data_IF_835388229229
#
_entry.id   IF_835388229229
#
_cell.length_a   1.000
_cell.length_b   1.000
_cell.length_c   1.000
_cell.angle_alpha   90.00
_cell.angle_beta   90.00
_cell.angle_gamma   90.00
#
_symmetry.space_group_name_H-M   'P 1'
#
loop_
_entity.id
_entity.type
_entity.pdbx_description
1 polymer ?
#
# COMPACT_ATOMS: atom_id res chain seq x y z
N UNK A 1 9.31 -6.87 -93.70
CA UNK A 1 9.75 -5.87 -93.59
C UNK A 1 10.37 -5.09 -92.34
N UNK A 2 11.40 -4.55 -91.86
CA UNK A 2 12.43 -3.98 -91.71
C UNK A 2 12.12 -3.23 -90.75
N UNK A 3 12.32 -2.86 -89.25
CA UNK A 3 12.30 -1.25 -88.53
C UNK A 3 12.06 -1.84 -87.35
N UNK A 4 13.14 -1.00 -86.17
CA UNK A 4 14.16 -0.24 -85.83
C UNK A 4 15.08 -0.42 -85.29
N UNK A 5 16.24 -0.58 -85.33
CA UNK A 5 17.18 1.10 -85.34
C UNK A 5 17.53 1.42 -83.17
N UNK A 6 18.18 1.14 -82.88
CA UNK A 6 19.25 1.67 -82.22
C UNK A 6 18.95 1.98 -81.19
N UNK A 7 19.63 1.76 -80.15
CA UNK A 7 19.99 2.29 -78.93
C UNK A 7 21.41 1.53 -78.54
N UNK A 8 22.16 2.84 -78.06
CA UNK A 8 23.85 1.98 -77.61
C UNK A 8 24.34 2.02 -76.72
N UNK A 9 24.91 0.87 -75.99
CA UNK A 9 25.73 0.76 -74.66
C UNK A 9 25.68 1.78 -73.61
N UNK A 10 25.53 1.74 -72.35
CA UNK A 10 26.26 2.04 -70.92
C UNK A 10 26.94 0.62 -70.56
N UNK A 11 28.54 0.27 -70.74
CA UNK A 11 29.41 -0.20 -69.70
C UNK A 11 29.05 -0.94 -68.34
N UNK A 12 29.83 -2.31 -68.59
CA UNK A 12 29.81 -3.22 -67.78
C UNK A 12 30.59 -2.66 -66.51
N UNK A 13 29.81 -2.72 -65.29
CA UNK A 13 30.86 -3.04 -64.50
C UNK A 13 30.48 -4.36 -63.41
N UNK A 14 31.87 -4.73 -63.66
CA UNK A 14 31.33 -6.13 -63.00
C UNK A 14 31.91 -5.67 -60.87
N UNK A 15 31.04 -6.71 -60.57
CA UNK A 15 31.31 -7.15 -59.34
C UNK A 15 30.49 -6.90 -57.86
N UNK A 16 29.99 -8.58 -57.30
CA UNK A 16 30.17 -8.87 -56.49
C UNK A 16 28.70 -8.36 -55.39
N UNK A 17 27.67 -8.54 -55.65
CA UNK A 17 26.78 -8.64 -54.42
C UNK A 17 25.59 -10.05 -54.44
N UNK A 18 26.83 -10.77 -53.87
CA UNK A 18 25.76 -12.01 -53.78
C UNK A 18 24.47 -11.80 -53.09
N UNK A 19 23.60 -11.43 -53.39
CA UNK A 19 22.18 -11.31 -52.84
C UNK A 19 21.72 -12.58 -52.24
N UNK A 20 22.02 -12.58 -50.61
CA UNK A 20 21.65 -14.00 -49.81
C UNK A 20 20.24 -14.22 -49.77
N UNK A 21 19.81 -14.98 -50.64
CA UNK A 21 18.50 -15.39 -51.08
C UNK A 21 18.24 -16.31 -49.74
N UNK A 22 18.09 -15.63 -48.49
CA UNK A 22 17.31 -16.54 -47.18
C UNK A 22 16.12 -17.12 -47.16
N UNK A 23 16.27 -18.10 -47.71
CA UNK A 23 14.75 -19.29 -47.26
C UNK A 23 14.10 -18.84 -45.91
N UNK A 24 13.02 -18.16 -46.22
CA UNK A 24 12.13 -18.40 -45.37
C UNK A 24 12.08 -19.24 -44.50
N UNK A 25 12.83 -20.18 -44.03
CA UNK A 25 12.71 -21.35 -42.64
C UNK A 25 11.62 -21.01 -42.07
N UNK A 26 10.72 -21.56 -42.51
CA UNK A 26 9.15 -21.05 -41.37
C UNK A 26 7.92 -21.14 -42.27
N UNK A 27 6.87 -21.55 -41.87
CA UNK A 27 5.86 -20.94 -42.34
C UNK A 27 5.29 -19.76 -41.49
N UNK A 28 5.18 -18.43 -41.77
CA UNK A 28 5.38 -16.84 -41.18
C UNK A 28 3.58 -16.97 -41.77
N UNK A 29 2.89 -17.15 -40.60
CA UNK A 29 1.78 -17.42 -40.36
C UNK A 29 0.52 -16.60 -39.14
N UNK A 30 -0.77 -16.39 -39.56
CA UNK A 30 -1.73 -15.95 -38.79
C UNK A 30 -1.58 -17.23 -37.63
N UNK A 31 -1.04 -18.24 -37.74
CA UNK A 31 -1.70 -19.28 -37.20
C UNK A 31 -0.14 -19.72 -36.26
N UNK A 32 0.77 -18.36 -36.04
CA UNK A 32 1.85 -18.18 -34.62
C UNK A 32 1.09 -16.88 -34.06
N UNK A 33 0.21 -16.14 -34.37
CA UNK A 33 -0.55 -15.43 -33.19
C UNK A 33 -1.11 -15.94 -31.82
N UNK A 34 -2.07 -17.20 -31.84
CA UNK A 34 -2.02 -17.84 -30.27
C UNK A 34 -0.62 -17.82 -29.95
N UNK A 35 0.43 -18.70 -30.31
CA UNK A 35 1.55 -19.07 -29.65
C UNK A 35 2.44 -17.41 -29.35
N UNK A 36 2.10 -16.51 -29.87
CA UNK A 36 2.84 -15.69 -29.38
C UNK A 36 1.85 -14.59 -28.61
N UNK A 37 0.55 -15.12 -28.16
CA UNK A 37 -0.46 -14.34 -27.00
C UNK A 37 0.28 -15.13 -25.82
N UNK A 38 0.24 -16.41 -26.33
CA UNK A 38 0.87 -17.39 -24.80
C UNK A 38 2.07 -16.99 -24.74
N UNK A 39 3.30 -16.71 -25.39
CA UNK A 39 4.81 -16.32 -25.23
C UNK A 39 4.61 -15.23 -24.53
N UNK A 40 3.93 -14.35 -24.97
CA UNK A 40 3.81 -13.11 -24.18
C UNK A 40 3.23 -13.24 -22.85
N UNK A 41 1.84 -13.48 -22.63
CA UNK A 41 1.36 -13.68 -21.48
C UNK A 41 1.92 -14.75 -20.44
N UNK A 42 2.93 -15.51 -21.05
CA UNK A 42 4.03 -16.16 -20.62
C UNK A 42 4.95 -15.15 -19.50
N UNK A 43 5.67 -14.24 -20.59
CA UNK A 43 6.43 -13.96 -20.17
C UNK A 43 6.04 -12.76 -19.13
N UNK A 44 4.69 -11.98 -19.42
CA UNK A 44 4.25 -10.91 -18.50
C UNK A 44 3.84 -11.42 -17.24
N UNK A 45 3.57 -12.77 -16.77
CA UNK A 45 2.96 -13.75 -15.47
C UNK A 45 1.86 -13.25 -15.05
N UNK A 46 1.13 -13.98 -14.28
CA UNK A 46 -0.04 -13.89 -13.82
C UNK A 46 -0.01 -13.60 -13.09
N UNK A 47 -1.32 -12.56 -12.22
CA UNK A 47 -1.56 -12.27 -10.86
C UNK A 47 -2.78 -12.71 -10.65
N UNK A 48 -2.99 -13.22 -9.31
CA UNK A 48 -3.64 -13.59 -8.72
C UNK A 48 -4.40 -13.69 -7.53
N UNK A 49 -5.22 -12.76 -7.10
CA UNK A 49 -5.50 -12.62 -5.70
C UNK A 49 -6.73 -13.30 -5.02
N UNK A 50 -6.44 -13.85 -3.71
CA UNK A 50 -7.17 -14.49 -2.92
C UNK A 50 -7.61 -14.09 -2.18
N UNK A 51 -8.53 -13.14 -1.47
CA UNK A 51 -9.74 -12.65 -0.20
C UNK A 51 -9.88 -14.37 0.56
N UNK A 52 -9.61 -13.99 1.58
CA UNK A 52 -9.94 -15.36 2.77
C UNK A 52 -10.99 -14.94 3.98
N UNK A 53 -12.09 -14.97 3.83
CA UNK A 53 -13.01 -14.60 5.07
C UNK A 53 -13.38 -15.65 5.68
N UNK A 54 -13.46 -15.76 7.05
CA UNK A 54 -14.30 -16.36 7.94
C UNK A 54 -13.33 -16.13 9.67
N UNK A 55 -14.19 -17.17 10.39
CA UNK A 55 -13.95 -16.87 11.85
C UNK A 55 -12.06 -17.28 12.10
N UNK A 56 -11.98 -16.60 12.98
CA UNK A 56 -10.75 -17.08 13.89
C UNK A 56 -10.55 -18.66 14.30
N UNK A 57 -9.20 -19.15 13.68
CA UNK A 57 -9.39 -20.36 13.89
C UNK A 57 -9.76 -21.61 13.21
N UNK A 58 -10.43 -21.04 12.13
CA UNK A 58 -11.22 -21.80 11.19
C UNK A 58 -10.55 -23.06 10.38
N UNK A 59 -8.89 -22.45 10.53
CA UNK A 59 -8.26 -23.31 9.45
C UNK A 59 -8.01 -22.18 7.83
N UNK A 60 -8.07 -21.01 7.66
CA UNK A 60 -7.99 -20.23 6.90
C UNK A 60 -6.33 -20.72 6.21
N UNK A 61 -5.35 -20.05 6.79
CA UNK A 61 -3.84 -20.31 6.64
C UNK A 61 -3.33 -22.29 6.48
N UNK A 62 -4.12 -22.80 7.09
CA UNK A 62 -3.76 -24.26 6.80
C UNK A 62 -4.59 -24.45 5.30
N UNK A 63 -5.44 -24.10 5.09
CA UNK A 63 -6.11 -24.47 3.62
C UNK A 63 -5.25 -24.01 2.69
N UNK A 64 -4.95 -22.71 2.85
CA UNK A 64 -3.84 -21.73 1.80
C UNK A 64 -2.28 -22.80 1.29
N UNK A 65 -1.92 -23.03 3.05
CA UNK A 65 -0.37 -24.28 2.60
C UNK A 65 -0.93 -25.45 1.97
N UNK A 66 -1.96 -25.95 2.58
CA UNK A 66 -2.66 -27.00 1.83
C UNK A 66 -2.61 -27.10 -0.09
N UNK A 67 -3.35 -26.11 0.07
CA UNK A 67 -3.62 -25.90 -2.06
C UNK A 67 -2.76 -25.24 -2.99
N UNK A 68 -1.53 -24.49 -2.01
CA UNK A 68 -0.16 -23.96 -2.91
C UNK A 68 0.87 -24.95 -2.70
N UNK A 69 0.94 -26.20 -1.45
CA UNK A 69 1.64 -26.82 -1.22
C UNK A 69 3.06 -26.18 -0.72
N UNK A 70 2.75 -25.00 -0.20
CA UNK A 70 3.78 -24.25 0.36
C UNK A 70 3.59 -23.72 1.73
N UNK A 71 4.75 -23.72 2.25
CA UNK A 71 4.90 -22.74 3.97
C UNK A 71 4.13 -21.31 3.71
N UNK A 72 3.29 -21.19 3.97
CA UNK A 72 3.37 -19.44 4.20
C UNK A 72 3.57 -19.13 5.53
N UNK A 73 4.23 -18.20 6.22
CA UNK A 73 4.60 -18.13 7.46
C UNK A 73 3.43 -16.93 7.97
N UNK A 74 2.52 -17.53 8.64
CA UNK A 74 1.39 -17.29 9.10
C UNK A 74 1.51 -16.85 10.63
N UNK A 75 1.39 -15.89 11.20
CA UNK A 75 1.50 -15.52 12.75
C UNK A 75 -0.04 -16.01 13.29
N UNK A 76 -0.23 -16.86 13.94
CA UNK A 76 -1.39 -16.79 14.72
C UNK A 76 -2.19 -15.75 15.20
N UNK A 77 -3.19 -15.77 14.85
CA UNK A 77 -4.41 -14.44 15.38
C UNK A 77 -4.71 -15.05 16.40
N UNK A 78 -4.39 -13.69 17.34
CA UNK A 78 -5.42 -13.98 18.73
C UNK A 78 -6.42 -13.61 18.73
N UNK A 79 -7.35 -13.96 19.33
CA UNK A 79 -8.86 -13.89 19.45
C UNK A 79 -9.25 -12.52 20.33
N UNK A 80 -8.36 -12.04 20.88
CA UNK A 80 -8.86 -10.47 21.47
C UNK A 80 -8.42 -9.37 20.56
N UNK A 81 -8.72 -9.42 19.61
CA UNK A 81 -8.26 -8.28 18.38
C UNK A 81 -9.54 -7.40 18.57
N UNK A 82 -9.07 -6.18 18.92
CA UNK A 82 -10.25 -5.22 19.26
C UNK A 82 -11.12 -4.71 17.62
N UNK A 83 -10.89 -5.27 16.30
CA UNK A 83 -11.65 -4.82 15.15
C UNK A 83 -11.09 -6.12 14.22
N UNK A 84 -11.44 -6.20 13.07
CA UNK A 84 -11.48 -6.79 11.52
C UNK A 84 -10.35 -6.01 10.76
N UNK A 85 -8.96 -6.50 11.01
CA UNK A 85 -8.50 -5.92 9.47
C UNK A 85 -8.16 -7.31 8.63
N UNK A 86 -7.25 -6.44 7.32
CA UNK A 86 -7.26 -7.40 6.37
C UNK A 86 -5.20 -7.21 6.52
N UNK A 87 -4.32 -8.58 5.65
CA UNK A 87 -3.44 -8.57 6.17
C UNK A 87 -3.34 -9.42 4.12
N UNK A 88 -3.07 -8.62 3.62
CA UNK A 88 -2.35 -9.32 2.43
C UNK A 88 -0.98 -9.40 2.02
N UNK A 89 -0.56 -10.39 1.73
CA UNK A 89 0.66 -11.19 1.05
C UNK A 89 0.97 -11.92 0.26
N UNK A 90 2.01 -11.33 -0.77
CA UNK A 90 1.87 -11.50 -2.20
C UNK A 90 3.04 -12.46 -1.91
N UNK A 91 3.29 -13.51 -2.29
CA UNK A 91 4.06 -14.30 -3.45
C UNK A 91 4.63 -14.79 -4.56
N UNK A 92 5.48 -14.60 -5.16
CA UNK A 92 6.09 -15.10 -6.64
C UNK A 92 5.78 -16.64 -6.88
N UNK A 93 5.40 -17.22 -7.10
CA UNK A 93 5.25 -18.44 -7.35
C UNK A 93 5.22 -19.12 -8.92
N UNK A 94 6.24 -19.76 -9.28
CA UNK A 94 6.84 -20.54 -10.27
C UNK A 94 6.40 -22.12 -10.69
N UNK A 95 5.60 -22.35 -11.79
CA UNK A 95 4.91 -23.62 -12.12
C UNK A 95 5.86 -23.75 -13.50
N UNK A 96 6.67 -24.45 -13.71
CA UNK A 96 7.34 -24.78 -14.55
C UNK A 96 8.08 -23.77 -15.41
N UNK A 97 7.03 -22.80 -16.47
CA UNK A 97 7.88 -21.71 -16.86
C UNK A 97 6.92 -20.24 -16.83
N UNK A 98 5.86 -20.66 -16.13
CA UNK A 98 4.57 -19.67 -15.76
C UNK A 98 5.14 -19.08 -14.93
N UNK A 99 5.45 -17.60 -14.33
CA UNK A 99 4.86 -16.70 -13.43
C UNK A 99 3.80 -16.58 -12.99
N UNK A 100 3.53 -16.60 -11.62
CA UNK A 100 2.10 -16.56 -10.57
C UNK A 100 2.57 -15.80 -9.90
N UNK A 101 1.72 -14.59 -9.86
CA UNK A 101 1.82 -13.69 -8.68
C UNK A 101 0.91 -13.96 -7.45
N UNK A 102 0.84 -14.68 -6.58
CA UNK A 102 -0.24 -14.58 -5.77
C UNK A 102 0.01 -13.68 -4.86
N UNK A 103 -1.44 -12.94 -4.73
CA UNK A 103 -1.30 -12.25 -3.36
C UNK A 103 -2.69 -12.87 -2.43
N UNK A 104 -2.06 -14.12 -1.22
CA UNK A 104 -3.37 -14.38 -0.21
C UNK A 104 -3.65 -12.63 0.58
N UNK A 105 -5.10 -12.91 0.86
CA UNK A 105 -5.51 -11.38 1.93
C UNK A 105 -6.54 -12.26 2.69
N UNK A 106 -5.35 -12.42 3.57
CA UNK A 106 -6.05 -13.17 5.20
C UNK A 106 -7.06 -12.09 5.87
N UNK A 107 -8.34 -12.76 6.12
CA UNK A 107 -8.86 -11.78 7.40
C UNK A 107 -8.90 -12.23 8.53
N UNK A 108 -8.29 -11.47 9.58
CA UNK A 108 -8.09 -11.23 10.92
C UNK A 108 -9.10 -10.47 12.07
N UNK A 109 -9.85 -11.55 13.08
CA UNK A 109 -10.60 -10.66 14.10
C UNK A 109 -11.48 -11.16 13.26
N UNK A 110 -12.11 -11.29 12.07
CA UNK A 110 -13.68 -11.47 11.59
C UNK A 110 -14.82 -12.68 12.13
N UNK A 111 -15.59 -12.00 13.09
CA UNK A 111 -16.36 -12.25 14.04
C UNK A 111 -15.97 -12.47 15.37
N UNK A 112 -15.33 -12.45 16.09
CA UNK A 112 -14.06 -12.45 16.94
C UNK A 112 -15.08 -11.16 18.11
N UNK A 113 -15.92 -10.05 17.49
CA UNK A 113 -16.46 -9.09 18.09
C UNK A 113 -17.76 -9.58 18.61
N UNK A 114 -18.15 -8.40 20.05
CA UNK A 114 -19.52 -8.40 20.52
C UNK A 114 -20.51 -8.04 19.59
N UNK A 115 -19.57 -6.98 19.05
CA UNK A 115 -20.55 -6.35 18.25
C UNK A 115 -20.56 -6.59 16.61
N UNK A 116 -21.03 -7.23 15.45
CA UNK A 116 -20.59 -7.75 14.57
C UNK A 116 -21.69 -7.39 13.76
N UNK A 117 -22.09 -6.06 13.70
CA UNK A 117 -22.90 -5.73 12.41
C UNK A 117 -22.06 -4.39 11.36
N UNK A 118 -21.01 -4.01 12.18
CA UNK A 118 -20.09 -3.51 11.13
C UNK A 118 -18.75 -4.52 10.82
N UNK A 119 -18.94 -5.75 11.41
CA UNK A 119 -17.42 -6.44 10.62
C UNK A 119 -16.81 -6.58 9.28
N UNK A 120 -18.26 -6.77 8.42
CA UNK A 120 -17.88 -6.45 6.98
C UNK A 120 -17.40 -5.42 6.49
N UNK A 121 -17.52 -4.33 7.15
CA UNK A 121 -17.14 -3.00 6.50
C UNK A 121 -15.35 -2.92 5.72
N UNK A 122 -14.72 -3.03 7.01
CA UNK A 122 -13.19 -3.13 6.59
C UNK A 122 -12.59 -3.66 5.22
N UNK A 123 -13.53 -5.55 4.77
CA UNK A 123 -13.33 -5.92 4.20
C UNK A 123 -13.86 -5.31 2.72
N UNK A 124 -14.66 -5.00 2.86
CA UNK A 124 -15.59 -4.04 2.04
C UNK A 124 -14.67 -2.62 1.12
N UNK A 125 -14.55 -2.28 2.67
CA UNK A 125 -13.57 -1.15 1.94
C UNK A 125 -12.24 -1.55 1.42
N UNK A 126 -11.37 -2.28 1.30
CA UNK A 126 -10.39 -2.98 1.30
C UNK A 126 -10.68 -3.60 -0.24
N UNK A 127 -11.89 -4.19 -0.76
CA UNK A 127 -12.41 -4.89 -2.56
C UNK A 127 -11.70 -2.87 -2.86
N UNK A 128 -12.57 -2.52 -2.49
CA UNK A 128 -13.11 -0.84 -3.18
C UNK A 128 -12.03 0.40 -3.00
N UNK A 129 -10.94 0.17 -2.11
CA UNK A 129 -9.58 0.53 -2.15
C UNK A 129 -9.00 0.26 -3.58
N UNK A 130 -8.89 -1.64 -3.66
CA UNK A 130 -8.33 -1.95 -4.93
C UNK A 130 -9.03 -1.66 -5.93
N UNK A 131 -10.12 -1.43 -6.12
CA UNK A 131 -10.68 -1.37 -7.14
C UNK A 131 -10.73 0.52 -7.62
N UNK A 132 -10.35 1.48 -6.80
CA UNK A 132 -10.23 2.67 -6.66
C UNK A 132 -9.20 2.93 -7.31
N UNK A 133 -7.71 2.10 -6.86
CA UNK A 133 -6.60 2.00 -6.72
C UNK A 133 -6.69 1.57 -8.76
N UNK A 134 -6.82 0.93 -9.04
CA UNK A 134 -7.13 0.37 -10.58
C UNK A 134 -7.82 1.65 -11.25
N UNK A 135 -8.79 2.24 -10.57
CA UNK A 135 -9.47 3.17 -11.65
C UNK A 135 -8.67 4.00 -11.50
N UNK A 136 -8.02 4.40 -10.74
CA UNK A 136 -6.78 5.46 -11.10
C UNK A 136 -5.88 5.44 -11.99
N UNK A 137 -5.30 4.12 -12.14
CA UNK A 137 -4.62 4.31 -13.08
C UNK A 137 -5.10 4.20 -14.63
N UNK A 138 -6.30 3.50 -14.90
CA UNK A 138 -6.70 3.68 -16.06
C UNK A 138 -7.36 5.19 -16.29
N UNK A 139 -7.09 5.92 -15.27
CA UNK A 139 -7.42 7.47 -15.48
C UNK A 139 -6.17 8.10 -15.90
N UNK A 140 -5.62 7.77 -15.74
CA UNK A 140 -3.97 8.70 -16.33
C UNK A 140 -4.01 8.58 -17.74
N UNK A 141 -3.13 9.73 -17.82
CA UNK A 141 -3.24 9.98 -19.09
C UNK A 141 -1.91 9.64 -19.95
N UNK A 142 -1.32 8.95 -19.35
CA UNK A 142 -0.26 8.31 -19.49
C UNK A 142 -0.11 6.44 -18.80
N UNK A 143 -0.97 5.73 -19.76
CA UNK A 143 -1.34 4.48 -18.98
C UNK A 143 -0.65 3.43 -19.41
N UNK A 144 -0.09 3.27 -18.54
CA UNK A 144 0.87 1.72 -18.59
C UNK A 144 0.16 0.17 -17.61
N UNK A 145 -1.34 0.24 -18.91
CA UNK A 145 -2.10 -1.20 -17.61
C UNK A 145 -1.22 -2.33 -18.07
N UNK A 146 -0.17 -2.47 -19.16
CA UNK A 146 0.93 -3.63 -19.51
C UNK A 146 1.32 -4.00 -18.26
N UNK A 147 2.24 -2.91 -17.39
CA UNK A 147 3.35 -2.82 -16.66
C UNK A 147 2.35 -2.59 -15.01
N UNK A 148 0.93 -2.48 -14.88
CA UNK A 148 0.64 -2.46 -13.91
C UNK A 148 0.26 -3.61 -13.05
N UNK A 149 0.16 -3.59 -11.56
CA UNK A 149 -0.04 -5.10 -10.91
C UNK A 149 -1.27 -4.62 -10.58
N UNK A 150 -2.07 -5.66 -11.05
CA UNK A 150 -3.60 -6.04 -10.52
C UNK A 150 -3.26 -6.47 -8.85
N UNK A 151 -3.85 -5.90 -8.41
CA UNK A 151 -4.40 -5.46 -6.99
C UNK A 151 -5.68 -6.36 -6.46
N UNK A 152 -6.89 -6.36 -7.50
CA UNK A 152 -8.22 -6.73 -7.37
C UNK A 152 -8.56 -7.86 -7.08
N UNK A 153 -9.38 -8.19 -5.89
CA UNK A 153 -9.60 -9.52 -5.54
C UNK A 153 -10.33 -9.82 -6.55
N UNK A 154 -9.75 -11.76 -6.86
CA UNK A 154 -10.51 -12.17 -8.13
C UNK A 154 -11.68 -12.97 -7.61
N UNK A 155 -11.47 -13.76 -6.59
CA UNK A 155 -12.13 -14.78 -5.64
C UNK A 155 -12.48 -14.64 -4.03
N UNK A 156 -13.25 -14.30 -3.69
CA UNK A 156 -13.24 -14.72 -2.35
C UNK A 156 -13.77 -16.56 -1.65
N UNK A 157 -12.58 -16.66 -1.24
CA UNK A 157 -13.60 -17.89 -0.53
C UNK A 157 -13.76 -17.60 0.81
N UNK A 158 -15.28 -17.94 1.10
CA UNK A 158 -15.83 -17.72 2.42
C UNK A 158 -15.74 -19.11 3.51
N UNK A 159 -15.23 -19.18 4.63
CA UNK A 159 -15.32 -20.27 5.41
C UNK A 159 -16.68 -20.02 6.21
N UNK A 160 -17.33 -21.08 6.01
CA UNK A 160 -18.18 -21.46 6.90
C UNK A 160 -18.48 -22.30 7.80
N UNK A 161 -18.35 -22.16 9.12
CA UNK A 161 -18.01 -23.07 10.31
C UNK A 161 -18.83 -24.69 10.65
N UNK A 162 -18.19 -25.58 10.25
CA UNK A 162 -19.59 -26.82 10.34
C UNK A 162 -20.13 -26.77 11.62
N UNK A 163 -21.33 -25.92 11.86
CA UNK A 163 -22.22 -26.28 12.99
C UNK A 163 -23.25 -27.52 12.72
N UNK A 164 -23.63 -27.58 11.51
CA UNK A 164 -24.52 -28.79 11.33
C UNK A 164 -25.66 -28.44 10.99
N UNK A 165 -25.88 -27.21 11.31
CA UNK A 165 -27.34 -26.25 11.25
C UNK A 165 -27.83 -25.50 10.09
N UNK A 166 -27.60 -24.63 10.44
CA UNK A 166 -28.00 -23.67 9.59
C UNK A 166 -26.66 -22.47 8.87
N UNK A 167 -26.72 -21.67 8.24
CA UNK A 167 -25.60 -20.16 8.06
C UNK A 167 -26.03 -20.10 9.13
N UNK A 168 -25.00 -18.61 9.88
CA UNK A 168 -25.13 -17.58 11.40
C UNK A 168 -25.19 -16.80 10.31
N UNK A 169 -26.10 -15.56 11.24
CA UNK A 169 -26.96 -14.25 10.86
C UNK A 169 -25.56 -13.21 10.44
N UNK A 170 -24.32 -13.40 10.95
CA UNK A 170 -23.04 -13.07 10.46
C UNK A 170 -22.89 -13.01 8.80
N UNK A 171 -22.58 -14.36 8.65
CA UNK A 171 -22.32 -14.74 7.60
C UNK A 171 -23.39 -14.24 6.07
N UNK A 172 -24.97 -14.55 6.51
CA UNK A 172 -25.81 -13.73 5.49
C UNK A 172 -25.48 -12.74 5.04
N UNK A 173 -26.03 -12.02 6.39
CA UNK A 173 -25.03 -10.39 6.53
C UNK A 173 -24.22 -9.90 5.29
N UNK A 174 -22.96 -10.41 5.42
CA UNK A 174 -21.36 -10.61 4.87
C UNK A 174 -21.52 -10.86 3.62
N UNK A 175 -21.87 -12.17 3.72
CA UNK A 175 -21.93 -12.52 1.49
C UNK A 175 -23.00 -11.88 0.62
N UNK A 176 -24.08 -11.13 1.49
CA UNK A 176 -25.25 -10.34 0.82
C UNK A 176 -24.47 -8.75 0.67
N UNK A 177 -23.71 -8.12 0.97
CA UNK A 177 -22.43 -7.15 0.57
C UNK A 177 -21.71 -7.50 0.06
N UNK A 178 -20.75 -8.78 0.11
CA UNK A 178 -19.53 -8.99 -0.68
C UNK A 178 -20.58 -9.63 -1.93
N UNK A 179 -21.64 -10.12 -2.47
CA UNK A 179 -21.77 -10.24 -3.43
C UNK A 179 -21.55 -9.81 -5.00
N UNK A 180 -21.70 -8.32 -4.70
CA UNK A 180 -22.30 -7.48 -6.15
C UNK A 180 -20.50 -7.10 -6.12
N UNK A 181 -19.59 -7.35 -5.34
CA UNK A 181 -18.13 -6.85 -5.30
C UNK A 181 -16.92 -7.98 -5.74
N UNK A 182 -17.45 -9.02 -5.70
CA UNK A 182 -16.45 -10.49 -5.24
C UNK A 182 -17.51 -11.78 -5.58
N UNK A 183 -16.39 -12.37 -6.66
CA UNK A 183 -16.66 -13.74 -6.70
C UNK A 183 -16.60 -14.93 -5.59
N UNK A 184 -17.94 -14.95 -4.74
CA UNK A 184 -17.78 -15.49 -3.70
C UNK A 184 -17.89 -17.62 -4.26
N UNK A 185 -16.91 -17.76 -3.36
CA UNK A 185 -17.23 -19.20 -3.01
C UNK A 185 -17.28 -19.84 -2.00
N UNK A 186 -18.43 -20.36 -1.01
CA UNK A 186 -18.80 -20.60 0.30
C UNK A 186 -18.05 -22.29 0.27
N UNK A 187 -17.35 -22.22 1.36
CA UNK A 187 -16.51 -23.78 1.47
C UNK A 187 -16.95 -23.74 3.07
N UNK A 188 -17.26 -25.53 3.29
CA UNK A 188 -17.32 -26.05 4.59
C UNK A 188 -16.03 -26.04 4.92
N UNK A 189 -15.56 -25.51 6.22
CA UNK A 189 -14.16 -25.81 6.62
C UNK A 189 -14.18 -26.84 7.68
N UNK A 190 -13.17 -27.28 8.28
CA UNK A 190 -13.17 -28.65 9.24
C UNK A 190 -14.53 -29.49 8.83
N UNK A 191 -14.63 -30.26 7.79
CA UNK A 191 -15.53 -30.98 7.14
C UNK A 191 -14.92 -32.59 7.64
N UNK A 192 -14.26 -32.49 7.69
CA UNK A 192 -13.51 -34.47 8.95
C UNK A 192 -14.63 -34.30 10.44
N UNK A 193 -15.28 -32.92 11.14
CA UNK A 193 -16.40 -33.04 12.14
C UNK A 193 -17.18 -33.02 11.68
N UNK A 194 -17.48 -33.13 10.87
CA UNK A 194 -19.50 -33.88 10.24
C UNK A 194 -19.05 -35.17 9.71
N UNK A 195 -19.91 -35.67 9.85
CA UNK A 195 -20.42 -37.21 9.27
C UNK A 195 -21.24 -37.32 7.90
N UNK A 196 -20.73 -37.75 6.80
CA UNK A 196 -21.01 -37.72 5.69
C UNK A 196 -22.82 -37.61 5.50
N UNK A 197 -23.25 -37.93 5.90
CA UNK A 197 -25.21 -38.01 6.26
C UNK A 197 -25.18 -36.46 6.66
N UNK A 198 -25.09 -35.80 7.40
CA UNK A 198 -25.11 -34.74 8.29
C UNK A 198 -24.37 -33.57 7.37
N UNK A 199 -23.30 -33.79 6.59
CA UNK A 199 -22.67 -32.68 5.44
C UNK A 199 -23.75 -33.08 4.32
N UNK A 200 -24.13 -34.13 3.77
CA UNK A 200 -25.61 -33.70 2.67
C UNK A 200 -26.47 -32.76 3.46
N UNK A 201 -27.29 -33.42 4.24
CA UNK A 201 -27.86 -32.48 4.81
C UNK A 201 -28.17 -30.88 5.36
N UNK A 202 -26.35 -30.48 5.62
CA UNK A 202 -26.03 -29.15 5.66
C UNK A 202 -25.83 -28.53 4.49
N UNK A 203 -25.11 -29.53 3.48
CA UNK A 203 -25.07 -28.64 1.85
C UNK A 203 -26.46 -28.21 1.42
N UNK A 204 -27.46 -28.73 1.89
CA UNK A 204 -28.83 -28.06 0.79
C UNK A 204 -29.29 -27.21 1.71
N UNK A 205 -29.62 -27.46 3.51
CA UNK A 205 -29.74 -26.40 3.71
C UNK A 205 -28.64 -24.80 3.83
N UNK A 206 -27.48 -25.14 3.59
CA UNK A 206 -27.22 -24.02 2.91
C UNK A 206 -27.17 -23.34 1.90
N UNK A 207 -27.37 -24.10 1.18
CA UNK A 207 -27.95 -23.50 -0.89
C UNK A 207 -29.31 -23.42 -0.70
N UNK A 208 -30.29 -23.99 0.20
CA UNK A 208 -31.39 -23.60 0.26
C UNK A 208 -31.47 -21.86 0.78
N UNK A 209 -30.89 -21.17 2.05
CA UNK A 209 -30.78 -20.35 2.62
C UNK A 209 -30.26 -19.47 1.72
N UNK A 210 -29.22 -19.84 0.85
CA UNK A 210 -28.67 -18.66 -0.14
C UNK A 210 -29.61 -18.33 -1.28
N UNK A 211 -30.30 -19.44 -1.59
CA UNK A 211 -31.13 -18.86 -2.43
C UNK A 211 -32.37 -18.23 -1.99
N UNK A 212 -32.98 -18.49 -0.55
CA UNK A 212 -34.14 -17.66 0.12
C UNK A 212 -33.34 -16.33 0.21
N UNK A 213 -32.24 -15.65 0.76
CA UNK A 213 -31.97 -14.57 0.59
C UNK A 213 -31.87 -13.79 -0.28
N UNK A 214 -31.22 -14.21 -1.45
CA UNK A 214 -31.45 -13.73 -2.99
C UNK A 214 -29.35 -13.77 -2.91
N UNK A 215 -28.66 -14.25 -1.89
CA UNK A 215 -27.43 -14.39 -2.57
C UNK A 215 -26.44 -14.75 -3.48
N UNK A 216 -26.06 -14.00 -4.37
CA UNK A 216 -25.17 -14.75 -5.75
C UNK A 216 -24.10 -15.22 -5.33
N UNK A 217 -23.77 -16.20 -5.10
CA UNK A 217 -22.97 -16.68 -5.57
C UNK A 217 -22.10 -17.17 -6.58
N UNK A 218 -20.70 -17.33 -7.12
CA UNK A 218 -20.12 -17.62 -8.42
C UNK A 218 -20.33 -19.02 -8.93
N UNK A 219 -21.19 -19.33 -10.26
CA UNK A 219 -21.73 -20.33 -11.05
C UNK A 219 -20.82 -20.58 -12.41
N UNK A 220 -20.26 -21.82 -12.23
CA UNK A 220 -19.07 -21.80 -13.03
C UNK A 220 -20.19 -21.75 -14.37
N UNK A 221 -19.77 -20.85 -15.56
CA UNK A 221 -20.46 -20.57 -16.87
C UNK A 221 -20.28 -21.97 -17.57
N UNK A 222 -21.87 -22.61 -17.77
CA UNK A 222 -21.45 -24.08 -18.78
C UNK A 222 -21.66 -23.51 -20.39
N UNK A 223 -21.10 -22.72 -21.25
CA UNK A 223 -21.14 -22.19 -22.42
C UNK A 223 -20.28 -23.13 -23.20
N UNK A 224 -19.28 -23.48 -22.66
CA UNK A 224 -18.13 -24.08 -23.38
C UNK A 224 -18.49 -25.22 -23.32
N UNK A 225 -19.15 -26.27 -24.41
CA UNK A 225 -19.29 -27.79 -24.78
C UNK A 225 -18.17 -28.56 -24.04
N UNK A 226 -16.99 -28.14 -23.92
CA UNK A 226 -16.16 -28.91 -24.07
C UNK A 226 -15.57 -29.07 -22.05
N UNK A 227 -16.17 -28.19 -21.65
CA UNK A 227 -15.83 -28.32 -19.97
C UNK A 227 -17.20 -28.12 -19.12
N UNK A 228 -18.51 -27.64 -20.32
CA UNK A 228 -19.67 -27.98 -19.48
C UNK A 228 -20.36 -28.83 -18.86
N UNK A 229 -19.87 -30.20 -18.80
CA UNK A 229 -20.00 -31.53 -18.24
C UNK A 229 -19.14 -31.34 -16.49
N UNK A 230 -17.54 -31.01 -16.50
CA UNK A 230 -16.92 -30.84 -15.61
C UNK A 230 -17.97 -29.84 -14.63
N UNK A 231 -17.76 -28.50 -15.20
CA UNK A 231 -18.74 -27.27 -14.70
C UNK A 231 -19.81 -27.41 -13.95
N UNK A 232 -20.75 -28.54 -14.39
CA UNK A 232 -22.06 -28.98 -14.07
C UNK A 232 -21.83 -29.54 -12.65
N UNK A 233 -20.73 -30.73 -12.89
CA UNK A 233 -20.58 -31.81 -11.72
C UNK A 233 -19.94 -30.92 -10.84
N UNK A 234 -19.13 -29.66 -10.89
CA UNK A 234 -18.61 -28.59 -9.70
C UNK A 234 -19.48 -27.95 -9.11
N UNK A 235 -20.45 -27.13 -9.87
CA UNK A 235 -21.86 -26.60 -9.99
C UNK A 235 -22.53 -27.59 -8.56
N UNK A 236 -22.46 -28.91 -8.31
CA UNK A 236 -23.39 -29.79 -7.41
C UNK A 236 -22.84 -29.57 -6.32
N UNK A 237 -20.89 -30.20 -6.42
CA UNK A 237 -20.45 -29.98 -4.83
C UNK A 237 -20.37 -28.82 -4.05
N UNK A 238 -20.97 -27.64 -4.61
CA UNK A 238 -20.94 -26.28 -4.05
C UNK A 238 -21.76 -26.54 -2.74
N UNK A 239 -21.48 -26.14 -1.94
CA UNK A 239 -20.74 -25.49 -1.14
C UNK A 239 -19.47 -26.87 -0.95
N UNK A 240 -18.25 -26.34 -1.15
CA UNK A 240 -17.06 -27.64 -0.97
C UNK A 240 -16.89 -27.92 0.46
N UNK A 241 -16.47 -28.87 0.95
CA UNK A 241 -16.31 -29.83 2.02
C UNK A 241 -14.86 -29.84 1.86
N UNK A 242 -14.02 -28.80 2.79
CA UNK A 242 -12.60 -29.16 2.73
C UNK A 242 -12.28 -29.42 3.95
N UNK A 243 -11.32 -30.18 3.87
CA UNK A 243 -9.82 -30.30 5.29
C UNK A 243 -8.58 -29.91 4.70
N UNK A 244 -7.95 -29.19 5.63
CA UNK A 244 -6.70 -29.03 5.42
C UNK A 244 -5.59 -29.44 6.23
N UNK A 245 -4.29 -29.90 5.90
CA UNK A 245 -3.26 -30.50 6.61
C UNK A 245 -1.64 -30.22 6.02
N UNK A 246 -0.49 -29.81 7.13
CA UNK A 246 0.46 -29.70 7.12
C UNK A 246 1.52 -30.63 6.75
N UNK A 247 0.84 -31.43 7.49
CA UNK A 247 1.30 -32.83 8.39
C UNK A 247 1.30 -34.20 7.12
N UNK A 248 2.41 -34.34 6.90
CA UNK A 248 2.43 -35.93 5.66
C UNK A 248 2.35 -37.30 6.90
N UNK A 249 1.60 -38.19 6.35
CA UNK A 249 1.70 -39.27 7.13
C UNK A 249 1.41 -40.20 5.72
N UNK A 250 2.70 -41.16 6.43
CA UNK A 250 2.58 -42.85 5.67
C UNK A 250 1.65 -43.45 5.84
N UNK A 251 0.75 -43.00 4.33
CA UNK A 251 -0.11 -44.55 4.52
C UNK A 251 -0.10 -45.37 3.33
N UNK A 252 0.55 -46.40 3.43
CA UNK A 252 0.92 -47.38 3.15
C UNK A 252 2.30 -47.20 1.86
N UNK A 253 2.67 -47.70 1.13
CA UNK A 253 3.98 -46.53 0.08
C UNK A 253 3.63 -45.45 0.14
N UNK A 254 3.20 -44.81 -0.06
CA UNK A 254 2.93 -43.28 -0.26
C UNK A 254 2.86 -42.65 0.85
N UNK A 255 3.81 -41.31 0.89
CA UNK A 255 3.94 -40.06 1.75
C UNK A 255 2.15 -39.31 1.26
N UNK A 256 1.12 -38.98 2.12
CA UNK A 256 -0.05 -37.99 1.65
C UNK A 256 -0.11 -37.07 3.07
N UNK A 257 -0.58 -35.88 2.31
CA UNK A 257 -1.36 -35.19 3.44
C UNK A 257 -2.74 -35.68 4.07
N UNK A 258 -2.59 -35.64 5.32
CA UNK A 258 -3.27 -36.21 6.10
C UNK A 258 -3.51 -35.65 7.41
N UNK A 259 -4.89 -35.47 8.20
CA UNK A 259 -4.70 -35.27 9.60
C UNK A 259 -5.30 -37.02 10.78
N UNK A 260 -4.22 -36.94 11.39
CA UNK A 260 -4.13 -38.22 11.75
C UNK A 260 -4.77 -37.80 13.47
N UNK A 261 -5.76 -39.53 13.51
CA UNK A 261 -6.52 -38.56 14.72
C UNK A 261 -6.31 -40.41 15.32
N UNK A 262 -6.90 -40.30 16.64
CA UNK A 262 -7.22 -41.79 17.48
C UNK A 262 -7.48 -42.95 16.81
N UNK A 263 -8.86 -42.64 16.05
CA UNK A 263 -9.71 -43.56 15.15
C UNK A 263 -9.13 -43.89 14.14
N UNK A 264 -8.62 -42.69 13.46
CA UNK A 264 -8.26 -43.55 11.96
C UNK A 264 -7.30 -41.83 11.46
N UNK A 265 -7.10 -42.26 9.77
CA UNK A 265 -6.22 -40.91 9.45
C UNK A 265 -7.14 -40.54 8.22
N UNK A 266 -7.00 -39.29 8.15
CA UNK A 266 -8.07 -38.21 6.68
C UNK A 266 -7.44 -38.06 6.24
N UNK A 267 -7.05 -39.02 4.78
CA UNK A 267 -6.79 -38.39 3.87
C UNK A 267 -7.34 -36.74 2.90
N UNK A 268 -6.46 -35.84 2.83
CA UNK A 268 -6.54 -34.45 2.32
C UNK A 268 -6.94 -34.79 0.66
N UNK A 269 -5.85 -35.76 0.35
CA UNK A 269 -5.74 -35.48 -1.31
C UNK A 269 -6.96 -36.87 -1.82
N UNK A 270 -8.01 -37.31 -0.95
CA UNK A 270 -8.84 -38.23 -1.15
C UNK A 270 -10.53 -38.12 -1.58
N UNK A 271 -10.99 -38.33 -2.78
CA UNK A 271 -12.06 -37.66 -2.99
C UNK A 271 -13.59 -38.00 -1.88
N UNK A 272 -13.18 -39.18 -1.51
CA UNK A 272 -14.15 -40.32 -0.76
C UNK A 272 -14.27 -39.82 0.60
N UNK A 273 -13.19 -38.99 0.98
CA UNK A 273 -12.67 -38.23 2.08
C UNK A 273 -13.04 -36.58 2.18
N UNK A 274 -12.45 -36.04 1.36
CA UNK A 274 -13.44 -34.60 1.29
C UNK A 274 -12.99 -34.33 -0.18
N UNK A 275 -13.90 -32.93 -0.31
CA UNK A 275 -13.50 -32.21 -1.90
C UNK A 275 -12.49 -31.46 -1.93
N UNK A 276 -11.36 -31.53 -1.21
CA UNK A 276 -10.39 -30.39 -1.61
C UNK A 276 -9.64 -30.70 -2.58
N UNK A 277 -9.84 -31.80 -3.44
CA UNK A 277 -9.14 -32.23 -4.88
C UNK A 277 -10.04 -31.62 -5.94
N UNK A 278 -11.55 -31.44 -6.21
CA UNK A 278 -12.72 -30.43 -6.50
C UNK A 278 -12.12 -29.11 -6.56
N UNK A 279 -12.14 -28.64 -5.39
CA UNK A 279 -11.44 -27.24 -5.11
C UNK A 279 -10.04 -26.78 -5.71
N UNK A 280 -8.93 -27.64 -5.71
CA UNK A 280 -8.07 -26.97 -6.06
C UNK A 280 -8.01 -27.51 -8.04
N UNK A 281 -8.42 -27.96 -8.00
CA UNK A 281 -8.50 -28.30 -9.82
C UNK A 281 -9.58 -27.56 -10.35
N UNK A 282 -10.86 -26.80 -9.69
CA UNK A 282 -11.49 -25.70 -9.38
C UNK A 282 -10.65 -24.67 -9.93
N UNK A 283 -9.89 -24.37 -8.86
CA UNK A 283 -9.25 -22.62 -8.87
C UNK A 283 -7.92 -22.79 -9.66
N UNK A 284 -7.16 -23.57 -9.90
CA UNK A 284 -5.73 -24.01 -10.56
C UNK A 284 -5.74 -24.09 -12.12
N UNK A 285 -6.67 -24.81 -12.54
CA UNK A 285 -6.42 -25.85 -13.19
C UNK A 285 -7.15 -25.29 -14.45
N UNK A 286 -8.54 -24.93 -14.40
CA UNK A 286 -9.67 -24.30 -14.94
C UNK A 286 -10.33 -23.04 -15.05
N UNK A 287 -10.32 -22.36 -13.98
CA UNK A 287 -11.59 -20.86 -13.95
C UNK A 287 -10.49 -19.85 -13.37
N UNK A 288 -9.33 -19.87 -12.98
CA UNK A 288 -8.27 -18.93 -13.04
C UNK A 288 -9.05 -18.03 -13.83
N UNK A 289 -8.50 -17.86 -15.42
CA UNK A 289 -9.42 -16.99 -16.18
C UNK A 289 -10.36 -16.54 -16.15
N UNK A 290 -11.47 -17.17 -15.91
CA UNK A 290 -12.77 -16.63 -15.96
C UNK A 290 -12.95 -16.07 -14.52
N UNK A 291 -12.23 -16.40 -13.74
CA UNK A 291 -12.68 -15.58 -12.28
C UNK A 291 -12.01 -14.34 -12.09
N UNK A 292 -10.98 -14.18 -12.86
CA UNK A 292 -10.08 -13.06 -13.37
C UNK A 292 -11.14 -11.96 -14.66
N UNK A 293 -11.74 -12.39 -15.53
CA UNK A 293 -12.45 -12.00 -16.48
C UNK A 293 -13.92 -11.63 -15.42
N UNK A 294 -14.41 -12.18 -15.20
CA UNK A 294 -15.40 -12.07 -14.36
C UNK A 294 -15.41 -10.87 -13.01
N UNK A 295 -14.16 -10.85 -12.69
CA UNK A 295 -13.81 -9.77 -11.48
C UNK A 295 -14.05 -8.32 -12.54
N UNK A 296 -13.07 -8.27 -13.65
CA UNK A 296 -13.08 -7.35 -14.75
C UNK A 296 -14.44 -7.04 -15.07
N UNK A 297 -15.17 -7.80 -16.23
CA UNK A 297 -16.26 -7.37 -16.48
C UNK A 297 -17.53 -6.90 -16.01
N UNK A 298 -17.13 -7.63 -14.96
CA UNK A 298 -18.78 -7.73 -13.84
C UNK A 298 -18.68 -6.79 -12.98
N UNK A 299 -17.39 -7.02 -12.09
CA UNK A 299 -17.78 -6.39 -10.34
C UNK A 299 -16.67 -4.89 -10.75
N UNK A 300 -16.11 -5.15 -11.49
CA UNK A 300 -15.03 -3.56 -11.74
C UNK A 300 -15.71 -2.74 -12.50
N UNK A 301 -16.46 -3.49 -13.73
CA UNK A 301 -17.23 -2.50 -14.21
C UNK A 301 -18.66 -1.66 -13.49
N UNK A 302 -19.12 -2.78 -12.40
CA UNK A 302 -20.34 -1.89 -11.61
C UNK A 302 -19.87 -0.79 -10.63
N UNK A 303 -18.82 -1.53 -10.33
CA UNK A 303 -17.65 -0.20 -9.70
C UNK A 303 -17.28 0.87 -10.13
N UNK A 304 -16.81 0.94 -11.67
CA UNK A 304 -16.54 1.99 -12.40
C UNK A 304 -17.57 2.99 -12.44
N UNK A 305 -18.70 1.83 -13.08
CA UNK A 305 -19.99 2.97 -13.47
C UNK A 305 -20.33 3.61 -12.30
N UNK A 306 -20.73 3.00 -10.76
CA UNK A 306 -21.35 3.97 -10.16
C UNK A 306 -20.02 5.35 -9.51
N UNK A 307 -18.73 4.93 -9.70
CA UNK A 307 -17.55 5.94 -9.83
C UNK A 307 -17.76 7.32 -10.57
N UNK A 308 -17.73 6.51 -11.71
CA UNK A 308 -17.95 7.55 -13.01
C UNK A 308 -19.30 7.96 -12.33
N UNK A 309 -20.27 7.65 -12.23
CA UNK A 309 -21.88 8.90 -12.17
C UNK A 309 -21.70 9.60 -10.65
N UNK A 310 -20.89 8.75 -9.97
CA UNK A 310 -20.54 10.15 -8.65
C UNK A 310 -19.40 11.11 -8.71
N UNK A 311 -18.83 10.78 -10.38
CA UNK A 311 -17.62 11.53 -10.14
C UNK A 311 -18.41 12.79 -11.68
N UNK A 312 -19.78 12.54 -11.50
CA UNK A 312 -20.90 13.16 -12.08
C UNK A 312 -20.69 13.00 -13.95
N UNK A 313 -20.15 11.85 -14.58
CA UNK A 313 -20.47 11.29 -15.88
C UNK A 313 -21.80 10.68 -15.92
N UNK A 314 -22.78 11.43 -15.44
CA UNK A 314 -24.24 10.85 -15.77
C UNK A 314 -24.42 11.22 -17.59
N UNK A 315 -24.62 9.30 -17.93
CA UNK A 315 -25.62 9.45 -19.34
C UNK A 315 -26.85 10.18 -19.34
N UNK A 316 -26.90 11.76 -19.60
CA UNK A 316 -28.29 12.38 -19.73
C UNK A 316 -28.75 11.73 -20.93
N UNK A 317 -29.96 11.81 -21.26
CA UNK A 317 -30.47 11.66 -22.68
C UNK A 317 -30.11 12.45 -24.21
N UNK A 318 -29.99 11.86 -25.15
CA UNK A 318 -29.46 12.52 -26.48
C UNK A 318 -29.99 14.06 -26.84
N UNK A 319 -30.93 14.65 -26.21
CA UNK A 319 -30.97 16.13 -26.25
C UNK A 319 -30.29 16.94 -25.23
N UNK A 320 -29.63 16.45 -24.12
CA UNK A 320 -28.42 17.52 -23.15
C UNK A 320 -27.18 17.60 -23.89
N UNK A 321 -26.52 18.78 -24.01
CA UNK A 321 -25.08 18.81 -24.27
C UNK A 321 -24.14 17.88 -24.02
N UNK A 322 -23.55 17.11 -24.52
CA UNK A 322 -22.18 16.61 -24.01
C UNK A 322 -21.54 17.38 -22.82
N UNK A 323 -21.94 16.98 -21.52
CA UNK A 323 -20.89 17.22 -20.52
C UNK A 323 -19.68 16.96 -20.95
N UNK A 324 -18.83 18.02 -21.22
CA UNK A 324 -17.35 17.62 -21.83
C UNK A 324 -16.66 17.00 -20.65
N UNK A 325 -16.06 16.12 -21.51
CA UNK A 325 -14.49 15.06 -20.56
C UNK A 325 -13.87 16.51 -20.61
N UNK A 326 -13.60 17.13 -20.65
CA UNK A 326 -12.46 18.52 -20.75
C UNK A 326 -12.92 19.27 -19.40
N UNK A 327 -13.80 19.52 -18.95
CA UNK A 327 -14.76 20.32 -17.89
C UNK A 327 -14.29 19.54 -16.77
N UNK A 328 -14.48 18.50 -16.59
CA UNK A 328 -14.26 17.58 -15.10
C UNK A 328 -13.15 17.25 -14.89
N UNK A 329 -12.11 17.09 -16.03
CA UNK A 329 -10.58 17.01 -16.02
C UNK A 329 -9.83 18.28 -15.37
N UNK A 330 -10.49 19.31 -16.21
CA UNK A 330 -10.12 20.79 -15.28
C UNK A 330 -10.31 20.88 -14.20
N UNK A 331 -11.87 20.94 -13.67
CA UNK A 331 -12.57 20.78 -12.37
C UNK A 331 -11.29 20.17 -11.74
N UNK A 332 -11.56 18.67 -11.99
CA UNK A 332 -10.57 18.19 -10.74
C UNK A 332 -8.79 18.76 -10.35
N UNK A 333 -8.20 19.36 -11.67
CA UNK A 333 -7.10 19.89 -12.18
C UNK A 333 -6.78 21.33 -11.17
N UNK A 334 -7.90 21.86 -11.13
CA UNK A 334 -8.55 23.24 -10.31
C UNK A 334 -8.68 22.86 -9.04
N UNK A 335 -9.25 21.51 -8.26
CA UNK A 335 -8.95 20.81 -7.34
C UNK A 335 -7.66 20.52 -6.72
N UNK A 336 -7.05 20.42 -7.42
CA UNK A 336 -5.69 19.69 -6.97
C UNK A 336 -4.63 20.92 -7.26
N UNK A 337 -5.03 21.85 -8.09
CA UNK A 337 -3.84 22.99 -8.18
C UNK A 337 -4.26 23.82 -6.60
N UNK A 338 -5.24 23.82 -6.27
CA UNK A 338 -6.02 24.33 -4.75
C UNK A 338 -5.65 24.11 -3.70
N UNK A 339 -5.55 22.66 -3.95
CA UNK A 339 -4.94 21.56 -2.66
C UNK A 339 -3.26 21.89 -2.30
N UNK A 340 -2.85 22.46 -3.97
CA UNK A 340 -1.09 22.43 -3.82
C UNK A 340 -1.03 23.63 -3.41
N UNK A 341 -1.89 24.74 -3.74
CA UNK A 341 -2.04 26.55 -3.34
C UNK A 341 -2.67 26.20 -1.56
N UNK A 342 -2.88 25.36 -0.82
CA UNK A 342 -3.30 25.47 0.14
C UNK A 342 -1.97 24.60 1.12
N UNK A 343 -1.71 23.80 0.60
CA UNK A 343 -0.04 23.20 0.92
C UNK A 343 0.88 24.29 1.06
N UNK A 344 1.13 24.80 -0.16
CA UNK A 344 1.96 26.03 -0.34
C UNK A 344 1.54 26.92 0.79
N UNK A 345 0.35 27.57 1.19
CA UNK A 345 -0.16 28.28 1.81
C UNK A 345 0.47 28.37 3.55
N UNK A 346 -0.10 26.72 3.88
CA UNK A 346 0.22 26.53 4.89
C UNK A 346 2.04 26.32 5.18
N UNK A 347 2.70 26.06 4.30
CA UNK A 347 4.21 25.83 4.14
C UNK A 347 4.84 27.08 4.46
N UNK A 348 3.65 28.39 3.73
CA UNK A 348 4.41 29.63 3.83
C UNK A 348 4.15 30.61 5.31
N UNK A 349 2.83 30.12 5.41
CA UNK A 349 2.50 30.52 6.65
C UNK A 349 3.23 29.89 7.94
N UNK A 350 3.84 28.18 7.97
CA UNK A 350 4.45 28.32 8.73
C UNK A 350 5.70 29.11 9.40
N UNK A 351 6.48 28.89 7.55
CA UNK A 351 8.10 29.71 7.48
C UNK A 351 7.79 31.27 7.92
N UNK A 352 7.04 32.19 8.06
CA UNK A 352 6.30 33.59 8.36
C UNK A 352 6.31 33.34 9.55
N UNK A 353 5.35 32.57 10.56
CA UNK A 353 5.47 32.41 11.79
C UNK A 353 7.24 31.80 12.18
N UNK A 354 7.63 31.45 12.07
CA UNK A 354 8.69 30.77 12.03
C UNK A 354 9.50 31.98 11.87
N UNK A 355 9.77 32.68 10.97
CA UNK A 355 10.62 34.05 11.09
C UNK A 355 10.02 35.27 12.16
N UNK A 356 8.78 35.47 12.25
CA UNK A 356 8.35 36.09 13.20
C UNK A 356 8.27 35.88 14.57
N UNK A 357 8.78 34.49 14.70
CA UNK A 357 9.40 33.82 16.17
C UNK A 357 10.80 34.57 16.24
N UNK A 358 11.63 34.00 15.07
CA UNK A 358 12.93 34.43 14.86
C UNK A 358 13.48 35.85 15.40
N UNK A 359 12.73 36.64 14.57
CA UNK A 359 12.62 38.12 14.63
C UNK A 359 12.08 38.56 15.87
N UNK A 360 11.61 38.15 16.95
CA UNK A 360 11.33 38.53 18.17
C UNK A 360 12.44 38.16 19.13
N UNK A 361 12.81 36.70 18.80
CA UNK A 361 13.95 36.51 19.59
C UNK A 361 15.16 37.42 19.67
N UNK A 362 15.33 37.67 18.46
CA UNK A 362 16.72 38.51 17.73
C UNK A 362 16.26 39.76 18.18
N UNK A 363 14.87 40.49 18.34
CA UNK A 363 15.42 41.83 18.90
C UNK A 363 15.21 41.62 20.53
N UNK A 364 14.60 40.19 21.04
CA UNK A 364 15.01 40.62 22.66
C UNK A 364 16.36 40.52 22.70
N UNK A 365 16.77 39.93 22.06
CA UNK A 365 17.97 39.55 22.46
C UNK A 365 19.26 40.71 22.21
N UNK A 366 19.06 41.73 21.25
CA UNK A 366 19.21 43.23 20.74
C UNK A 366 18.89 44.47 21.93
N UNK A 367 18.01 43.85 22.83
CA UNK A 367 17.30 44.64 23.86
C UNK A 367 18.05 44.13 24.95
N UNK A 368 18.37 43.05 25.20
CA UNK A 368 19.15 42.66 26.77
C UNK A 368 20.63 43.33 26.49
N UNK A 369 21.16 43.35 24.64
CA UNK A 369 22.73 43.80 24.69
C UNK A 369 22.73 45.02 24.47
N UNK A 370 21.47 45.90 24.32
CA UNK A 370 21.79 47.03 24.47
C UNK A 370 21.71 47.62 26.21
N UNK A 371 20.76 47.26 26.79
CA UNK A 371 21.00 47.23 28.12
C UNK A 371 22.05 46.82 29.13
N UNK A 372 22.54 45.94 28.48
CA UNK A 372 23.77 45.65 29.18
C UNK A 372 25.21 46.44 28.98
N UNK A 373 24.70 47.10 27.73
CA UNK A 373 25.74 48.28 26.93
C UNK A 373 25.79 49.17 27.60
N UNK A 374 24.22 49.65 28.26
CA UNK A 374 24.31 50.31 29.02
C UNK A 374 24.48 50.69 30.42
N UNK A 375 24.53 49.21 31.05
CA UNK A 375 24.97 49.16 32.01
C UNK A 375 26.10 49.22 32.21
N UNK A 376 27.19 48.74 31.21
CA UNK A 376 28.91 48.78 31.10
C UNK A 376 28.59 50.20 30.98
N UNK A 377 28.35 50.89 30.16
CA UNK A 377 28.45 52.64 30.04
C UNK A 377 28.32 53.31 31.23
N UNK A 378 27.56 53.02 32.31
CA UNK A 378 27.43 53.61 33.73
C UNK A 378 28.42 53.30 34.19
N UNK A 379 29.06 51.78 34.48
CA UNK A 379 30.08 51.87 35.54
C UNK A 379 31.21 52.07 35.04
N UNK A 380 31.43 52.19 33.81
CA UNK A 380 32.85 52.84 33.03
C UNK A 380 32.31 54.67 33.40
N UNK A 381 31.86 55.34 33.06
CA UNK A 381 31.37 56.41 33.60
C UNK A 381 31.90 56.79 35.26
N UNK A 382 31.45 55.94 36.31
CA UNK A 382 31.45 55.90 37.60
C UNK A 382 33.04 55.43 37.74
N UNK A 383 33.52 54.32 37.50
CA UNK A 383 34.80 53.90 37.56
C UNK A 383 35.86 55.61 37.06
N UNK A 384 35.58 55.97 35.81
CA UNK A 384 36.09 57.04 35.46
C UNK A 384 36.36 58.25 36.40
N UNK A 385 34.85 58.13 36.88
CA UNK A 385 34.91 59.30 37.71
C UNK A 385 35.50 59.51 39.63
N UNK A 386 35.52 58.30 39.60
CA UNK A 386 36.77 57.53 40.81
C UNK A 386 37.50 57.78 40.41
N UNK A 387 38.38 57.49 39.30
CA UNK A 387 39.74 57.72 39.07
C UNK A 387 40.19 59.19 38.89
N UNK A 388 39.23 60.11 38.61
CA UNK A 388 39.22 61.71 38.51
C UNK A 388 39.42 62.28 39.59
N UNK A 389 38.52 61.36 40.47
CA UNK A 389 38.45 61.90 41.74
C UNK A 389 39.90 61.26 42.49
N UNK A 390 40.48 60.83 42.19
CA UNK A 390 41.33 60.04 43.16
C UNK A 390 42.62 60.98 42.24
N UNK A 391 42.85 60.95 41.21
CA UNK A 391 43.93 61.92 40.28
C UNK A 391 43.58 63.55 40.70
N UNK A 392 42.49 63.60 41.40
CA UNK A 392 42.37 65.45 42.22
C UNK A 392 43.00 65.55 43.69
N UNK A 393 42.83 64.29 44.34
CA UNK A 393 43.28 64.12 45.41
C UNK A 393 44.86 64.24 45.31
N UNK A 394 45.19 63.52 44.67
CA UNK A 394 46.78 63.28 44.33
C UNK A 394 47.68 64.69 43.55
N UNK A 395 46.85 65.31 43.11
CA UNK A 395 47.43 66.48 42.57
C UNK A 395 47.47 67.69 44.16
N UNK A 396 46.10 67.88 44.67
CA UNK A 396 46.07 68.27 46.04
C UNK A 396 46.99 68.08 46.98
N UNK A 397 47.44 66.71 47.16
CA UNK A 397 48.34 66.19 47.65
C UNK A 397 49.98 66.72 47.22
N UNK A 398 50.03 66.39 46.17
CA UNK A 398 51.33 66.86 45.55
C UNK A 398 51.20 68.57 45.40
N UNK A 399 50.66 69.42 45.34
CA UNK A 399 50.38 70.81 45.91
C UNK A 399 50.52 71.21 46.96
N UNK A 400 50.15 70.16 47.73
CA UNK A 400 50.30 70.40 49.33
C UNK A 400 52.00 70.42 49.93
N UNK A 401 52.35 69.74 48.77
CA UNK A 401 53.74 68.67 49.28
C UNK A 401 54.38 69.32 48.51
N UNK A 402 54.12 70.04 47.24
CA UNK A 402 55.19 71.20 46.81
C UNK A 402 55.05 72.53 47.62
N UNK A 403 54.18 73.06 48.30
CA UNK A 403 53.51 73.95 49.00
C UNK A 403 54.83 74.19 50.47
N UNK A 404 54.54 72.68 51.11
CA UNK A 404 55.39 72.62 51.94
C UNK A 404 56.87 72.64 51.67
N UNK A 405 57.43 71.63 50.17
CA UNK A 405 58.92 71.81 50.16
C UNK A 405 58.93 73.46 50.14
N UNK A 406 58.40 74.02 49.38
CA UNK A 406 58.92 75.60 48.78
C UNK A 406 59.35 76.60 49.94
N UNK A 407 58.09 76.22 50.99
CA UNK A 407 58.51 76.75 52.58
C UNK A 407 59.41 76.12 52.90
N UNK A 408 60.21 75.21 53.17
CA UNK A 408 61.14 74.27 53.53
C UNK A 408 62.43 75.12 52.80
N UNK A 409 62.08 74.89 51.49
CA UNK A 409 63.06 75.95 50.88
C UNK A 409 63.63 77.30 50.93
N UNK A 410 62.45 78.20 51.45
CA UNK A 410 62.37 79.44 52.05
C UNK A 410 62.41 79.63 53.42
N UNK A 411 62.40 78.75 54.37
CA UNK A 411 63.14 78.93 55.89
C UNK A 411 64.33 78.85 55.46
N UNK A 412 64.68 77.94 54.84
CA UNK A 412 66.79 77.58 54.75
C UNK A 412 66.95 78.98 54.31
N UNK A 413 66.21 80.11 53.30
CA UNK A 413 66.83 81.55 52.86
C UNK A 413 66.50 82.19 53.83
N UNK A 414 66.24 82.13 54.53
CA UNK A 414 65.98 83.62 55.86
C UNK A 414 65.79 83.04 57.23
N UNK A 415 67.40 82.67 57.44
CA UNK A 415 67.51 82.87 59.05
C UNK A 415 68.80 84.10 58.69
N UNK A 416 69.23 85.36 58.58
CA UNK A 416 70.17 86.12 58.57
C UNK A 416 70.46 86.17 60.24
N UNK A 417 71.59 85.72 60.85
CA UNK A 417 72.76 86.09 62.21
C UNK A 417 73.59 86.75 61.72
N UNK A 418 72.96 87.83 62.19
CA UNK A 418 74.28 89.42 62.72
C UNK A 418 74.50 89.09 64.09
N UNK A 419 75.84 88.86 63.92
CA UNK A 419 77.40 89.03 64.94
C UNK A 419 76.18 90.30 66.07
N UNK A 420 76.62 90.23 67.28
CA UNK A 420 77.77 91.15 68.09
C UNK A 420 77.79 90.29 69.48
N UNK A 421 79.07 89.66 69.97
CA UNK A 421 79.69 90.43 70.83
C UNK A 421 79.04 90.95 72.37
N UNK A 422 79.22 90.28 73.31
CA UNK A 422 80.63 90.23 74.40
C UNK A 422 80.12 89.88 75.80
N UNK A 423 81.77 89.37 76.52
CA UNK A 423 81.95 89.27 77.65
C UNK A 423 81.77 88.31 78.77
N UNK A 424 82.46 87.59 79.08
CA UNK A 424 83.34 86.97 80.71
C UNK A 424 82.47 86.35 81.83
N UNK A 425 82.90 85.08 81.72
CA UNK A 425 83.09 84.92 82.36
C UNK A 425 84.56 83.28 82.83
#
# INVERSE_FOLDING_TARGET
>A
MQSNVVEPDEISFCAHTKKRNLSLGGHVGFDSLPDQLVSKSVTQGFCFNILCVGETGIGKSTLMNTLFNTMFENEEASHYQNGVYLRPRTYDLQESNVHLKLTIVDTVGFGDQINKEDSYKPIVDYIDTQFENYLQEELKIKRSLFNYHDTRIHICLYFIAPTGHSLKSLDLVTMKKLDSKVSIIPIIAKADTVSKSELHKFKIKIMSELVSNGVQIYQFPTDDEAVSEINASMNAHLPFAVVGSVEEVKVGNKTVRARQYPWGVVQVENESHCDFVKLREMLIRVNMEDLREQTHARHYELYRRCKLEEMGFKDTDPDSQPFSLQETYEAKRKEFLGDLQRKEEEMRQMFVNKVKETEAELKEKERELHEKFEQLKRMHQEEKRKVEEKRRDLEEEMNAFNRKKMAVETLSLSQPLKKDKDKKK
#
